data_IF_478123614139
#
_entry.id   IF_478123614139
#
_cell.length_a   1.000
_cell.length_b   1.000
_cell.length_c   1.000
_cell.angle_alpha   90.00
_cell.angle_beta   90.00
_cell.angle_gamma   90.00
#
_symmetry.space_group_name_H-M   'P 1'
#
loop_
_entity.id
_entity.type
_entity.pdbx_description
1 polymer ?
#
# COMPACT_ATOMS: atom_id res chain seq x y z
N UNK A 1 9.32 -26.37 16.74
CA UNK A 1 9.44 -26.26 18.39
C UNK A 1 8.07 -25.38 18.52
N UNK A 2 7.10 -25.61 20.06
CA UNK A 2 5.95 -25.02 20.49
C UNK A 2 6.50 -23.71 21.43
N UNK A 3 5.87 -22.80 21.09
CA UNK A 3 6.38 -21.58 21.96
C UNK A 3 5.75 -21.87 23.36
N UNK A 4 6.78 -21.23 24.11
CA UNK A 4 6.31 -21.10 25.72
C UNK A 4 5.08 -20.35 25.95
N UNK A 5 4.63 -20.27 26.88
CA UNK A 5 3.47 -19.33 27.60
C UNK A 5 3.94 -17.73 27.56
N UNK A 6 5.00 -17.74 28.25
CA UNK A 6 5.93 -16.20 27.90
C UNK A 6 5.76 -15.88 26.69
N UNK A 7 6.50 -16.56 25.50
CA UNK A 7 6.76 -16.05 24.55
C UNK A 7 5.60 -15.81 23.53
N UNK A 8 4.36 -16.91 23.58
CA UNK A 8 2.82 -16.22 23.35
C UNK A 8 2.38 -14.75 23.83
N UNK A 9 2.55 -14.87 24.85
CA UNK A 9 2.13 -13.56 25.76
C UNK A 9 2.84 -12.44 25.16
N UNK A 10 4.06 -12.55 25.10
CA UNK A 10 4.71 -11.59 24.05
C UNK A 10 4.58 -10.80 22.93
N UNK A 11 4.24 -11.90 21.88
CA UNK A 11 3.86 -11.94 20.79
C UNK A 11 2.39 -11.78 20.86
N UNK A 12 2.00 -11.58 21.72
CA UNK A 12 0.08 -11.27 21.77
C UNK A 12 0.13 -9.53 22.10
N UNK A 13 1.03 -9.79 22.93
CA UNK A 13 1.29 -8.24 23.26
C UNK A 13 2.38 -7.25 22.05
N UNK A 14 2.91 -7.81 21.13
CA UNK A 14 3.47 -6.69 20.55
C UNK A 14 2.45 -6.69 19.22
N UNK A 15 1.70 -7.47 19.13
CA UNK A 15 0.68 -7.43 17.90
C UNK A 15 -0.22 -6.33 18.70
N UNK A 16 -1.12 -6.34 19.63
CA UNK A 16 -2.02 -5.79 20.55
C UNK A 16 -1.57 -4.42 20.31
N UNK A 17 -0.03 -4.21 20.56
CA UNK A 17 0.96 -2.66 20.52
C UNK A 17 0.67 -1.92 19.30
N UNK A 18 0.76 -3.11 18.01
CA UNK A 18 0.80 -2.84 16.82
C UNK A 18 -0.68 -2.77 16.58
N UNK A 19 -1.44 -3.17 16.59
CA UNK A 19 -3.19 -3.20 16.03
C UNK A 19 -3.50 -1.70 16.64
N UNK A 20 -3.23 -1.54 18.24
CA UNK A 20 -3.46 -0.48 18.78
C UNK A 20 -2.67 0.69 17.91
N UNK A 21 -1.63 0.85 16.89
CA UNK A 21 -1.25 2.21 16.33
C UNK A 21 -1.90 1.66 14.67
N UNK A 22 -2.03 0.81 14.32
CA UNK A 22 -2.37 0.62 12.85
C UNK A 22 -4.00 1.48 12.90
N UNK A 23 -4.45 1.71 11.02
CA UNK A 23 -5.76 1.72 10.86
C UNK A 23 -6.16 0.92 10.16
N UNK A 24 -5.44 0.47 9.32
CA UNK A 24 -5.74 -1.01 8.52
C UNK A 24 -4.84 -2.11 9.12
N UNK A 25 -5.77 -3.45 9.12
CA UNK A 25 -5.57 -4.73 9.17
C UNK A 25 -5.90 -5.19 7.97
N UNK A 26 -4.50 -6.01 6.95
CA UNK A 26 -4.91 -6.51 6.02
C UNK A 26 -4.79 -8.57 5.87
N UNK A 27 -5.32 -8.95 5.76
CA UNK A 27 -5.22 -10.72 5.65
C UNK A 27 -4.98 -10.98 4.03
N UNK A 28 -3.98 -12.11 3.92
CA UNK A 28 -3.60 -12.98 2.51
C UNK A 28 -3.12 -14.38 3.16
N UNK A 29 -3.74 -15.37 2.11
CA UNK A 29 -3.07 -16.49 2.30
C UNK A 29 -1.96 -16.70 1.41
N UNK A 30 -0.94 -16.79 2.31
CA UNK A 30 0.49 -17.30 1.37
C UNK A 30 0.79 -18.83 1.28
N UNK A 31 -0.47 -19.79 1.25
CA UNK A 31 -0.23 -21.28 0.58
C UNK A 31 0.51 -21.35 -0.77
N UNK A 32 1.85 -22.25 -0.57
CA UNK A 32 2.49 -22.13 -2.09
C UNK A 32 3.64 -21.33 -2.15
N UNK A 33 3.92 -20.18 -1.25
CA UNK A 33 4.93 -18.87 -1.82
C UNK A 33 6.40 -19.56 -1.48
N UNK A 34 7.31 -19.28 -2.40
CA UNK A 34 8.92 -19.52 -1.92
C UNK A 34 8.98 -18.70 -0.99
N UNK A 35 10.16 -19.07 -0.22
CA UNK A 35 10.68 -18.52 1.00
C UNK A 35 11.59 -17.41 0.24
N UNK A 36 11.91 -16.45 -0.82
CA UNK A 36 12.18 -15.51 -1.86
C UNK A 36 11.42 -14.85 -1.65
N UNK A 37 9.99 -15.04 -2.20
CA UNK A 37 8.94 -14.46 -2.51
C UNK A 37 8.53 -13.53 -1.15
N UNK A 38 8.57 -14.32 -0.04
CA UNK A 38 8.09 -14.29 1.44
C UNK A 38 9.00 -12.64 1.77
N UNK A 39 10.49 -13.13 1.36
CA UNK A 39 11.53 -12.24 1.76
C UNK A 39 11.56 -11.02 0.65
N UNK A 40 10.99 -10.96 -0.14
CA UNK A 40 10.90 -9.76 -1.70
C UNK A 40 9.68 -8.91 -0.92
N UNK A 41 8.08 -9.92 -0.15
CA UNK A 41 7.30 -9.83 0.54
C UNK A 41 8.10 -8.78 1.26
N UNK A 42 8.36 -8.81 2.64
CA UNK A 42 9.00 -8.52 3.38
C UNK A 42 9.96 -7.07 3.37
N UNK A 43 10.29 -7.43 2.54
CA UNK A 43 11.16 -6.32 2.26
C UNK A 43 10.58 -4.95 1.85
N UNK A 44 9.58 -5.41 0.57
CA UNK A 44 8.73 -4.18 0.05
C UNK A 44 7.68 -3.37 1.68
N UNK A 45 7.58 -4.71 1.99
CA UNK A 45 6.38 -4.04 3.73
C UNK A 45 7.66 -3.18 4.45
N UNK A 46 8.58 -3.29 4.82
CA UNK A 46 9.49 -2.76 5.64
C UNK A 46 9.46 -1.21 4.79
N UNK A 47 9.58 -1.40 3.22
CA UNK A 47 10.20 0.14 2.87
C UNK A 47 8.81 0.93 2.65
N UNK A 48 7.63 0.09 2.62
CA UNK A 48 6.05 1.24 3.14
C UNK A 48 6.10 1.00 4.55
N UNK A 49 6.85 1.20 5.61
CA UNK A 49 6.19 1.12 7.15
C UNK A 49 5.13 0.11 7.60
N UNK A 50 4.89 -0.73 6.61
CA UNK A 50 4.03 -2.22 7.15
C UNK A 50 4.65 -3.45 7.83
N UNK A 51 4.06 -3.26 9.05
CA UNK A 51 4.33 -4.77 9.40
C UNK A 51 3.53 -5.97 9.26
N UNK A 52 4.29 -6.75 8.52
CA UNK A 52 4.10 -7.67 8.05
C UNK A 52 4.30 -9.18 8.93
N UNK A 53 3.12 -9.96 9.20
CA UNK A 53 3.94 -11.28 10.56
C UNK A 53 2.73 -12.40 9.78
N UNK A 54 3.82 -13.48 10.20
CA UNK A 54 2.95 -14.63 9.81
C UNK A 54 2.44 -15.52 11.36
N UNK A 55 1.16 -15.54 11.88
CA UNK A 55 0.71 -15.27 12.99
C UNK A 55 0.23 -16.98 13.38
N UNK A 56 -0.52 -17.60 14.49
CA UNK A 56 -1.08 -18.36 14.74
C UNK A 56 -2.28 -17.67 15.05
N UNK A 57 -3.87 -18.17 13.90
CA UNK A 57 -4.75 -17.26 14.12
C UNK A 57 -5.24 -17.32 15.33
N UNK A 58 -5.33 -18.48 16.46
CA UNK A 58 -5.61 -18.35 17.79
C UNK A 58 -4.67 -17.25 18.90
N UNK A 59 -3.44 -16.84 18.32
CA UNK A 59 -2.98 -15.58 19.23
C UNK A 59 -3.15 -14.32 18.59
N UNK A 60 -3.79 -14.16 17.31
CA UNK A 60 -4.29 -13.10 16.65
C UNK A 60 -5.53 -12.58 17.22
N UNK A 61 -6.46 -13.25 17.03
CA UNK A 61 -7.73 -13.28 17.35
C UNK A 61 -7.68 -12.88 18.95
N UNK A 62 -7.23 -13.49 19.78
CA UNK A 62 -6.50 -12.67 21.00
C UNK A 62 -6.13 -11.57 21.31
N UNK A 63 -5.39 -10.99 20.10
CA UNK A 63 -4.37 -9.70 19.79
C UNK A 63 -5.35 -8.50 19.50
N UNK A 64 -6.39 -8.99 18.96
CA UNK A 64 -7.47 -8.26 18.10
C UNK A 64 -8.79 -8.05 19.26
N UNK A 65 -8.71 -9.14 19.95
CA UNK A 65 -9.83 -8.60 20.61
C UNK A 65 -10.00 -7.13 21.34
N UNK A 66 -11.13 -6.19 21.17
CA UNK A 66 -11.11 -5.23 21.80
C UNK A 66 -10.77 -4.15 21.05
N UNK A 67 -10.23 -4.65 20.45
CA UNK A 67 -9.34 -3.27 19.02
C UNK A 67 -10.73 -3.28 18.05
N UNK A 68 -10.59 -2.13 17.05
CA UNK A 68 -11.58 -1.82 16.04
C UNK A 68 -11.45 -3.05 14.80
N UNK A 69 -10.74 -4.27 15.05
CA UNK A 69 -10.54 -4.97 14.19
C UNK A 69 -10.51 -6.66 14.74
N UNK A 70 -11.26 -6.19 15.34
CA UNK A 70 -12.33 -8.05 15.81
C UNK A 70 -13.37 -8.17 15.20
N UNK A 71 -13.79 -7.18 13.91
CA UNK A 71 -14.44 -7.58 12.82
C UNK A 71 -13.62 -8.44 11.81
N UNK A 72 -12.47 -8.45 12.12
CA UNK A 72 -11.72 -9.63 10.76
C UNK A 72 -11.72 -11.28 11.44
N UNK A 73 -12.00 -11.23 12.61
CA UNK A 73 -12.20 -12.00 13.33
C UNK A 73 -12.42 -13.11 12.67
N UNK A 74 -13.28 -13.36 12.01
CA UNK A 74 -14.30 -14.25 11.23
C UNK A 74 -13.83 -14.68 10.14
N UNK A 75 -12.88 -13.80 9.47
CA UNK A 75 -12.02 -14.14 8.03
C UNK A 75 -10.79 -14.29 8.25
N UNK A 76 -10.30 -14.88 9.84
CA UNK A 76 -8.84 -15.53 10.01
C UNK A 76 -8.48 -16.80 10.41
N UNK A 77 -9.12 -17.96 8.57
CA UNK A 77 -9.30 -18.99 8.70
C UNK A 77 -8.12 -19.51 7.89
N UNK A 78 -7.39 -20.10 7.63
CA UNK A 78 -6.26 -20.89 7.05
C UNK A 78 -5.12 -20.12 7.24
N UNK A 79 -3.62 -20.41 6.62
CA UNK A 79 -2.23 -19.69 6.48
C UNK A 79 -2.27 -18.41 6.18
N UNK A 80 -2.11 -17.77 6.78
CA UNK A 80 -2.53 -15.93 6.87
C UNK A 80 -1.39 -15.79 7.47
N UNK A 81 -0.77 -14.61 6.60
CA UNK A 81 0.06 -13.08 6.93
C UNK A 81 -1.39 -12.32 7.28
N UNK A 82 -0.33 -11.84 8.03
CA UNK A 82 -1.00 -10.36 8.91
C UNK A 82 -0.38 -9.18 8.41
N UNK A 83 -0.55 -8.49 8.02
CA UNK A 83 -0.54 -7.18 7.75
C UNK A 83 -0.81 -5.57 8.45
N UNK A 84 -0.32 -5.10 8.73
CA UNK A 84 -0.71 -3.94 10.07
C UNK A 84 -0.47 -2.76 9.70
N UNK A 85 -0.96 -1.67 9.27
CA UNK A 85 -0.19 -0.34 8.65
C UNK A 85 -0.99 1.06 9.40
N UNK A 86 -0.55 2.10 9.48
CA UNK A 86 -0.55 3.35 10.34
C UNK A 86 -1.30 3.90 8.78
N UNK A 87 -0.87 3.63 7.75
CA UNK A 87 -1.74 4.24 6.59
C UNK A 87 -2.89 3.55 6.23
N UNK A 88 -3.76 4.00 5.70
CA UNK A 88 -5.06 3.70 5.64
C UNK A 88 -4.93 2.42 4.24
N UNK A 89 -4.15 2.32 3.13
CA UNK A 89 -3.67 1.92 2.00
C UNK A 89 -2.13 1.00 1.85
N UNK A 90 -1.84 1.53 2.99
CA UNK A 90 -0.11 0.78 2.66
C UNK A 90 -0.34 -0.80 2.93
N UNK A 91 -0.68 -1.27 3.98
CA UNK A 91 -0.92 -2.56 3.78
C UNK A 91 -1.74 -3.39 2.63
N UNK A 92 -2.79 -2.38 2.32
CA UNK A 92 -3.67 -3.34 1.12
C UNK A 92 -3.06 -3.30 -0.05
N UNK A 93 -1.96 -1.87 -0.31
CA UNK A 93 -1.29 -1.96 -1.59
C UNK A 93 -0.04 -2.87 -2.12
N UNK A 94 0.67 -2.82 -0.43
CA UNK A 94 1.65 -3.93 -0.59
C UNK A 94 0.94 -5.32 -0.77
N UNK A 95 -0.18 -5.76 -0.64
CA UNK A 95 -0.36 -7.59 -0.35
C UNK A 95 -0.69 -7.57 -1.85
N UNK A 96 -2.00 -6.65 -2.33
CA UNK A 96 -2.93 -6.52 -3.55
C UNK A 96 -1.56 -6.68 -4.64
N UNK A 97 -0.76 -5.76 -4.72
CA UNK A 97 0.53 -5.25 -5.94
C UNK A 97 1.61 -6.84 -5.75
N UNK A 98 1.74 -7.52 -4.83
CA UNK A 98 2.37 -8.66 -4.61
C UNK A 98 1.75 -9.53 -5.33
N UNK A 99 -0.05 -9.82 -5.21
CA UNK A 99 -0.93 -10.82 -5.52
C UNK A 99 -0.57 -10.48 -7.10
N UNK A 100 -0.98 -9.45 -7.95
CA UNK A 100 -0.93 -9.03 -8.96
C UNK A 100 0.42 -9.57 -9.95
N UNK A 101 1.85 -10.36 -9.05
CA UNK A 101 2.92 -11.20 -9.73
C UNK A 101 2.87 -12.16 -9.14
N UNK A 102 2.10 -12.66 -8.50
CA UNK A 102 2.20 -13.92 -8.09
C UNK A 102 0.28 -14.90 -7.30
N UNK A 103 0.01 -15.41 -7.97
CA UNK A 103 -1.17 -15.90 -8.09
C UNK A 103 -1.22 -16.81 -6.55
N UNK A 104 -0.32 -16.82 -6.41
CA UNK A 104 0.12 -18.09 -4.81
C UNK A 104 -0.34 -17.42 -3.56
N UNK A 105 -0.34 -15.65 -3.83
CA UNK A 105 -1.11 -15.01 -2.62
C UNK A 105 -2.17 -14.31 -3.13
N UNK A 106 -3.56 -14.94 -2.24
CA UNK A 106 -4.48 -14.96 -2.44
C UNK A 106 -5.22 -14.02 -0.79
N UNK A 107 -5.70 -12.60 -1.72
CA UNK A 107 -6.15 -11.37 -0.21
C UNK A 107 -7.49 -12.02 -0.16
N UNK A 108 -7.78 -12.70 1.01
CA UNK A 108 -8.62 -12.73 1.93
C UNK A 108 -9.51 -11.79 2.31
N UNK A 109 -9.21 -10.70 2.81
CA UNK A 109 -10.07 -9.75 3.12
C UNK A 109 -9.39 -9.01 4.43
N UNK A 110 -9.94 -7.86 5.30
CA UNK A 110 -8.92 -7.14 5.95
C UNK A 110 -10.40 -6.37 6.86
N UNK A 111 -10.03 -5.53 7.62
CA UNK A 111 -10.35 -4.56 8.33
C UNK A 111 -9.86 -3.14 7.91
N UNK A 112 -10.74 -1.72 8.09
CA UNK A 112 -10.52 -0.65 8.14
C UNK A 112 -11.39 0.27 8.53
N UNK A 113 -10.45 1.14 9.76
CA UNK A 113 -11.59 1.85 10.64
C UNK A 113 -12.59 1.58 11.21
N UNK A 114 -12.64 -0.38 11.49
CA UNK A 114 -13.83 -1.01 12.35
C UNK A 114 -14.69 -1.64 11.42
N UNK A 115 -14.78 -1.61 10.08
CA UNK A 115 -15.27 -2.41 8.98
C UNK A 115 -14.44 -2.81 8.35
N UNK A 116 -15.25 -4.49 8.41
CA UNK A 116 -14.60 -5.54 7.60
C UNK A 116 -14.52 -5.73 6.36
N UNK A 117 -13.80 -5.69 5.37
CA UNK A 117 -13.24 -5.68 4.51
C UNK A 117 -13.25 -6.96 3.57
N UNK A 118 -13.85 -7.35 2.43
CA UNK A 118 -14.07 -8.24 1.83
C UNK A 118 -12.99 -8.23 0.95
N UNK A 119 -12.10 -9.61 0.18
CA UNK A 119 -11.07 -9.34 -0.89
C UNK A 119 -11.42 -8.36 -2.15
N UNK A 120 -12.91 -8.24 -2.36
CA UNK A 120 -12.39 -6.80 -3.67
C UNK A 120 -12.86 -5.37 -2.63
N UNK A 121 -13.16 -5.31 -1.39
CA UNK A 121 -13.07 -3.94 -0.64
C UNK A 121 -11.39 -3.68 -0.24
N UNK A 122 -10.55 -4.67 -0.35
CA UNK A 122 -9.29 -4.27 0.17
C UNK A 122 -8.65 -4.45 -1.58
N UNK A 123 -9.15 -5.03 -2.30
CA UNK A 123 -8.48 -4.73 -3.88
C UNK A 123 -8.80 -2.68 -4.40
N UNK A 124 -10.24 -2.77 -3.92
CA UNK A 124 -10.58 -1.00 -4.18
C UNK A 124 -9.75 -0.36 -3.42
N UNK A 125 -9.35 -0.29 -1.89
CA UNK A 125 -8.28 0.05 -0.93
C UNK A 125 -6.99 0.00 -1.68
N UNK A 126 -6.81 -1.00 -2.38
CA UNK A 126 -5.24 -0.97 -3.12
C UNK A 126 -5.30 0.01 -4.22
N UNK A 127 -6.17 0.39 -5.24
CA UNK A 127 -6.21 0.84 -6.05
C UNK A 127 -6.17 2.41 -5.58
N UNK A 128 -6.62 2.92 -4.47
CA UNK A 128 -6.06 4.33 -4.00
C UNK A 128 -4.62 4.76 -4.01
N UNK A 129 -4.74 5.63 -4.43
CA UNK A 129 -3.01 6.27 -4.01
C UNK A 129 -2.70 6.40 -3.02
N UNK A 130 -1.42 6.67 -2.61
CA UNK A 130 -0.78 7.26 -1.12
C UNK A 130 -1.05 8.73 -0.89
N UNK A 131 -1.45 9.08 -0.12
CA UNK A 131 -1.28 10.65 0.63
C UNK A 131 -0.53 11.15 0.06
N UNK A 132 0.61 11.13 -0.37
CA UNK A 132 1.24 12.24 -0.98
C UNK A 132 0.98 12.29 -2.21
N UNK A 133 0.60 11.15 -2.80
CA UNK A 133 0.31 10.94 -4.41
C UNK A 133 -1.43 11.96 -4.48
N UNK A 134 -2.14 11.82 -3.71
CA UNK A 134 -3.72 12.50 -3.36
C UNK A 134 -3.40 13.79 -3.11
N UNK A 135 -2.36 14.23 -2.47
CA UNK A 135 -2.24 15.97 -2.62
C UNK A 135 -2.03 16.31 -3.10
N UNK A 136 -0.54 15.55 -4.40
CA UNK A 136 -0.05 16.20 -5.96
C UNK A 136 -1.39 16.51 -6.60
N UNK A 137 -1.74 15.25 -6.63
CA UNK A 137 -3.03 15.52 -7.51
C UNK A 137 -4.01 16.35 -7.51
N UNK A 138 -4.51 17.05 -6.09
CA UNK A 138 -5.48 18.06 -5.82
C UNK A 138 -4.92 19.85 -6.08
N UNK A 139 -2.99 19.40 -5.93
CA UNK A 139 -2.13 20.65 -6.04
C UNK A 139 -2.05 20.75 -7.81
N UNK A 140 -1.82 19.38 -8.57
CA UNK A 140 -2.32 19.52 -10.06
C UNK A 140 -3.93 19.97 -11.14
N UNK A 141 -4.34 19.69 -9.93
CA UNK A 141 -5.78 20.26 -10.68
C UNK A 141 -5.65 21.44 -10.36
N UNK A 142 -5.25 22.16 -9.01
CA UNK A 142 -5.65 23.43 -9.08
C UNK A 142 -4.86 24.29 -9.89
N UNK A 143 -3.68 24.11 -10.11
CA UNK A 143 -2.96 24.35 -11.25
C UNK A 143 -3.39 24.15 -13.02
N UNK A 144 -3.75 23.06 -13.23
CA UNK A 144 -4.27 22.90 -14.32
C UNK A 144 -5.52 23.99 -15.33
N UNK A 145 -5.87 24.87 -14.59
CA UNK A 145 -7.04 25.83 -15.41
C UNK A 145 -5.78 26.67 -15.70
N UNK A 146 -4.73 27.66 -14.81
CA UNK A 146 -3.59 28.19 -15.66
C UNK A 146 -2.86 27.46 -16.24
N UNK A 147 -2.23 26.14 -16.54
CA UNK A 147 -1.50 25.40 -17.59
C UNK A 147 -2.41 25.38 -18.67
N UNK A 148 -3.59 24.85 -18.87
CA UNK A 148 -4.79 24.97 -20.23
C UNK A 148 -5.03 26.12 -20.83
N UNK A 149 -4.52 27.46 -20.20
CA UNK A 149 -4.70 28.44 -20.83
C UNK A 149 -3.26 28.92 -21.30
N UNK A 150 -2.09 28.73 -20.85
CA UNK A 150 -0.88 28.85 -21.23
C UNK A 150 -0.73 27.94 -23.04
N UNK A 151 -1.10 26.80 -22.50
CA UNK A 151 -0.99 25.87 -23.82
C UNK A 151 -2.01 26.47 -25.09
N UNK A 152 -3.25 26.74 -24.68
CA UNK A 152 -4.00 27.64 -25.26
C UNK A 152 -3.53 28.94 -26.24
N UNK A 153 -2.84 29.56 -25.43
CA UNK A 153 -2.35 31.24 -25.63
C UNK A 153 -0.64 30.87 -26.80
N UNK A 154 -0.23 29.33 -25.99
CA UNK A 154 1.13 29.39 -26.86
C UNK A 154 0.51 28.74 -28.25
N UNK A 155 -0.54 27.88 -28.08
CA UNK A 155 -1.11 27.48 -29.57
C UNK A 155 -1.30 28.71 -30.74
N UNK A 156 -2.23 29.50 -29.86
CA UNK A 156 -2.34 30.57 -30.95
C UNK A 156 -1.07 30.93 -31.29
N UNK A 157 -0.38 31.58 -30.25
CA UNK A 157 1.15 32.03 -30.81
C UNK A 157 2.03 31.58 -31.88
N UNK A 158 1.58 30.30 -31.69
CA UNK A 158 2.50 29.29 -32.70
C UNK A 158 1.90 29.34 -34.29
N UNK A 159 0.16 29.60 -34.51
CA UNK A 159 -0.67 29.49 -35.42
C UNK A 159 -0.19 31.10 -36.06
N UNK A 160 0.00 31.98 -34.90
CA UNK A 160 0.45 33.19 -35.52
C UNK A 160 1.47 33.68 -36.50
N UNK A 161 2.46 32.97 -35.80
CA UNK A 161 3.79 32.93 -36.02
C UNK A 161 3.75 32.52 -37.59
N UNK A 162 3.47 31.48 -37.89
CA UNK A 162 3.50 30.91 -39.17
C UNK A 162 4.06 29.46 -38.31
N UNK A 163 4.51 28.22 -39.79
CA UNK A 163 5.59 27.68 -39.42
C UNK A 163 6.89 27.76 -39.51
N UNK A 164 7.28 28.05 -38.16
CA UNK A 164 8.91 27.85 -37.84
C UNK A 164 9.47 26.66 -38.31
N UNK A 165 10.34 26.64 -39.19
CA UNK A 165 11.31 25.57 -39.18
C UNK A 165 11.66 24.79 -38.22
N UNK A 166 12.15 24.02 -37.80
CA UNK A 166 12.91 23.58 -36.60
C UNK A 166 14.08 23.50 -36.81
N UNK A 167 14.37 24.58 -36.05
CA UNK A 167 15.48 24.88 -36.14
C UNK A 167 16.39 24.81 -34.98
N UNK A 168 17.60 24.98 -34.27
CA UNK A 168 18.41 25.15 -32.53
C UNK A 168 17.72 24.54 -31.85
N UNK A 169 17.80 23.38 -31.32
CA UNK A 169 18.26 22.56 -29.98
C UNK A 169 19.25 23.68 -29.58
N UNK A 170 19.40 24.59 -28.05
CA UNK A 170 20.45 24.62 -27.59
C UNK A 170 21.34 24.08 -27.40
N UNK A 171 22.06 24.44 -27.87
CA UNK A 171 24.11 23.67 -27.22
C UNK A 171 24.35 23.77 -26.56
N UNK A 172 24.89 22.37 -25.97
CA UNK A 172 25.96 21.87 -24.98
C UNK A 172 26.33 22.99 -24.46
N UNK A 173 26.40 23.27 -22.65
CA UNK A 173 26.93 24.47 -22.21
C UNK A 173 28.40 23.52 -21.76
N UNK A 174 29.57 23.92 -22.42
CA UNK A 174 30.72 23.19 -21.99
C UNK A 174 31.28 22.97 -20.59
N UNK A 175 31.75 22.01 -20.09
CA UNK A 175 32.43 21.49 -19.17
C UNK A 175 33.60 22.33 -18.56
N UNK A 176 33.88 22.89 -18.05
CA UNK A 176 35.08 23.76 -17.26
C UNK A 176 35.83 23.12 -16.30
N UNK A 177 36.73 22.50 -16.16
CA UNK A 177 37.88 22.28 -16.16
C UNK A 177 37.90 21.82 -14.21
#
# INVERSE_FOLDING_TARGET
>A
MSLNRNEKAAVVADVSAQAAKSQTLALAEYRGLTVEHLNKLRKDAREKGVYLHVLKNTLARRAVAGTPFEVASEGMVGPLIYGFSEDAVAAAKVIADFAKGNDKLVVKGGAYAGKALNAEGVKALASIPSRDVLIAQVAGLLKSPIQRMAVVLGAVAALKAGPVAPDEAPAEAPAAA
#
